data_IF_270033797845
#
_entry.id   IF_270033797845
#
_cell.length_a   1.000
_cell.length_b   1.000
_cell.length_c   1.000
_cell.angle_alpha   90.00
_cell.angle_beta   90.00
_cell.angle_gamma   90.00
#
_symmetry.space_group_name_H-M   'P 1'
#
loop_
_entity.id
_entity.type
_entity.pdbx_description
1 polymer ?
#
# COMPACT_ATOMS: atom_id res chain seq x y z
N UNK A 1 16.69 -25.01 -33.20
CA UNK A 1 16.24 -24.81 -31.77
C UNK A 1 17.16 -24.04 -31.18
N UNK A 2 17.52 -22.63 -31.46
CA UNK A 2 18.59 -21.72 -31.51
C UNK A 2 17.61 -20.43 -31.02
N UNK A 3 17.74 -20.45 -29.39
CA UNK A 3 17.22 -19.09 -28.55
C UNK A 3 18.07 -18.17 -28.87
N UNK A 4 17.63 -17.50 -30.27
CA UNK A 4 18.40 -15.59 -30.53
C UNK A 4 18.08 -15.00 -29.66
N UNK A 5 18.92 -14.73 -28.76
CA UNK A 5 19.38 -13.78 -27.82
C UNK A 5 18.93 -12.32 -27.92
N UNK A 6 19.24 -12.09 -29.30
CA UNK A 6 18.33 -10.72 -29.98
C UNK A 6 17.35 -10.61 -30.26
N UNK A 7 16.78 -12.06 -30.54
CA UNK A 7 14.78 -11.68 -30.92
C UNK A 7 14.46 -11.56 -29.16
N UNK A 8 14.88 -11.81 -28.28
CA UNK A 8 14.38 -12.38 -26.83
C UNK A 8 14.68 -10.52 -26.31
N UNK A 9 15.57 -10.11 -27.19
CA UNK A 9 15.76 -8.54 -26.32
C UNK A 9 14.45 -7.93 -27.21
N UNK A 10 14.62 -8.01 -28.35
CA UNK A 10 13.05 -7.04 -29.29
C UNK A 10 11.94 -7.59 -28.98
N UNK A 11 11.72 -8.46 -28.10
CA UNK A 11 10.28 -9.09 -27.62
C UNK A 11 10.35 -8.23 -26.25
N UNK A 12 10.93 -8.53 -25.61
CA UNK A 12 11.36 -7.77 -24.23
C UNK A 12 10.75 -6.32 -24.23
N UNK A 13 11.34 -5.26 -25.40
CA UNK A 13 11.83 -4.11 -25.59
C UNK A 13 10.11 -3.86 -26.07
N UNK A 14 9.46 -4.66 -26.97
CA UNK A 14 7.68 -4.71 -27.18
C UNK A 14 7.17 -5.23 -26.32
N UNK A 15 7.52 -5.63 -25.18
CA UNK A 15 6.52 -5.81 -23.96
C UNK A 15 6.76 -4.69 -23.22
N UNK A 16 7.97 -4.54 -22.60
CA UNK A 16 8.42 -2.95 -22.19
C UNK A 16 7.49 -1.96 -22.50
N UNK A 17 7.60 -1.33 -24.17
CA UNK A 17 6.61 -0.40 -24.62
C UNK A 17 5.23 -1.03 -24.16
N UNK A 18 4.64 -1.93 -23.93
CA UNK A 18 2.74 -2.00 -23.00
C UNK A 18 2.93 -1.50 -22.07
N UNK A 19 3.79 -1.24 -21.21
CA UNK A 19 3.75 -0.96 -19.59
C UNK A 19 3.39 0.50 -19.36
N UNK A 20 2.53 0.76 -19.05
CA UNK A 20 2.01 2.28 -19.18
C UNK A 20 2.26 2.65 -17.68
N UNK A 21 3.10 3.09 -17.56
CA UNK A 21 3.62 3.69 -16.15
C UNK A 21 2.34 4.97 -15.85
N UNK A 22 2.01 4.86 -14.22
CA UNK A 22 0.87 6.34 -13.83
C UNK A 22 1.48 7.15 -13.81
N UNK A 23 0.90 8.38 -14.66
CA UNK A 23 1.67 9.70 -14.21
C UNK A 23 1.38 9.67 -12.64
N UNK A 24 2.97 10.90 -12.49
CA UNK A 24 2.90 11.11 -10.86
C UNK A 24 1.69 11.47 -10.23
N UNK A 25 0.47 12.50 -10.78
CA UNK A 25 -0.34 12.46 -10.38
C UNK A 25 -1.23 11.55 -9.80
N UNK A 26 -1.22 10.59 -10.66
CA UNK A 26 -2.45 9.31 -10.07
C UNK A 26 -1.67 8.52 -8.70
N UNK A 27 -0.16 8.32 -9.16
CA UNK A 27 0.52 7.84 -7.74
C UNK A 27 0.00 8.93 -6.28
N UNK A 28 -0.22 9.86 -6.53
CA UNK A 28 0.11 11.15 -5.78
C UNK A 28 -1.13 10.64 -4.94
N UNK A 29 -2.26 10.82 -6.00
CA UNK A 29 -3.49 10.36 -5.41
C UNK A 29 -3.91 9.70 -4.80
N UNK A 30 -3.69 8.27 -5.39
CA UNK A 30 -3.98 6.87 -5.03
C UNK A 30 -2.97 6.90 -3.70
N UNK A 31 -2.09 7.71 -3.33
CA UNK A 31 -0.99 7.33 -1.74
C UNK A 31 -2.21 8.00 -0.88
N UNK A 32 -2.58 9.39 -1.26
CA UNK A 32 -3.36 10.26 -0.74
C UNK A 32 -4.97 9.14 0.09
N UNK A 33 -5.14 8.39 -0.58
CA UNK A 33 -6.36 7.94 -0.38
C UNK A 33 -6.14 7.28 0.55
N UNK A 34 -5.26 6.08 0.57
CA UNK A 34 -4.46 5.16 1.36
C UNK A 34 -3.95 5.68 2.81
N UNK A 35 -3.64 7.11 2.76
CA UNK A 35 -3.17 7.77 4.02
C UNK A 35 -4.31 7.98 4.62
N UNK A 36 -5.84 8.56 4.24
CA UNK A 36 -6.55 9.05 4.80
C UNK A 36 -7.35 7.54 5.41
N UNK A 37 -7.13 6.42 4.86
CA UNK A 37 -7.88 5.22 4.98
C UNK A 37 -7.15 4.77 6.46
N UNK A 38 -5.84 5.22 6.90
CA UNK A 38 -4.75 4.08 7.82
C UNK A 38 -4.61 5.61 9.20
N UNK A 39 -5.32 6.79 8.63
CA UNK A 39 -4.64 7.91 9.42
C UNK A 39 -6.62 7.60 10.44
N UNK A 40 -7.20 6.99 9.63
CA UNK A 40 -8.67 6.97 10.38
C UNK A 40 -9.00 6.13 11.27
N UNK A 41 -7.86 4.51 10.45
CA UNK A 41 -7.94 3.36 10.85
C UNK A 41 -7.36 3.34 12.84
N UNK A 42 -5.92 4.71 12.25
CA UNK A 42 -4.97 4.65 13.66
C UNK A 42 -5.94 5.55 14.78
N UNK A 43 -6.70 6.19 14.72
CA UNK A 43 -7.30 7.05 15.82
C UNK A 43 -8.45 6.13 16.25
N UNK A 44 -8.90 5.70 15.18
CA UNK A 44 -9.80 4.50 15.44
C UNK A 44 -9.32 3.06 16.97
N UNK A 45 -8.33 3.04 16.40
CA UNK A 45 -7.31 1.49 17.45
C UNK A 45 -7.11 2.45 18.78
N UNK A 46 -6.45 3.85 18.19
CA UNK A 46 -5.87 4.47 19.48
C UNK A 46 -7.24 4.70 20.76
N UNK A 47 -8.41 5.18 20.35
CA UNK A 47 -9.64 5.53 21.32
C UNK A 47 -9.61 4.04 22.01
N UNK A 48 -9.95 2.89 20.47
CA UNK A 48 -10.14 1.38 21.38
C UNK A 48 -9.23 1.15 22.91
N UNK A 49 -7.48 1.21 22.46
CA UNK A 49 -6.55 0.74 22.81
C UNK A 49 -6.76 1.63 24.05
N UNK A 50 -7.26 3.18 24.85
CA UNK A 50 -7.44 4.09 25.66
C UNK A 50 -8.77 3.30 26.50
N UNK A 51 -10.02 2.98 25.48
CA UNK A 51 -11.15 2.26 26.28
C UNK A 51 -10.90 1.13 27.36
N UNK A 52 -9.62 -0.02 26.38
CA UNK A 52 -9.65 -1.29 26.73
C UNK A 52 -8.36 -1.39 27.77
N UNK A 53 -7.61 -0.15 27.75
CA UNK A 53 -6.65 0.26 29.12
C UNK A 53 -7.90 0.71 30.16
N UNK A 54 -8.38 1.35 30.07
CA UNK A 54 -9.19 2.15 31.14
C UNK A 54 -10.18 0.97 31.73
N UNK A 55 -10.58 -0.09 31.12
CA UNK A 55 -11.36 -1.60 31.31
C UNK A 55 -10.90 -1.98 32.15
N UNK A 56 -9.37 -2.88 31.94
CA UNK A 56 -8.56 -3.62 32.18
C UNK A 56 -7.95 -2.96 33.69
N UNK A 57 -7.84 -1.69 33.69
CA UNK A 57 -7.16 -1.13 34.83
C UNK A 57 -8.69 -0.81 35.58
N UNK A 58 -9.93 -0.75 35.69
CA UNK A 58 -11.00 -1.13 36.51
C UNK A 58 -10.79 -2.27 36.92
N UNK A 59 -10.59 -3.09 35.99
CA UNK A 59 -10.91 -4.90 36.14
C UNK A 59 -9.87 -5.12 37.40
N UNK A 60 -8.72 -4.96 37.08
CA UNK A 60 -7.85 -5.32 38.40
C UNK A 60 -7.80 -4.43 38.97
N UNK A 61 -8.67 -3.60 39.30
CA UNK A 61 -8.98 -2.90 40.58
C UNK A 61 -7.54 -1.64 40.91
N UNK A 62 -6.41 -1.66 40.36
CA UNK A 62 -5.39 0.01 39.92
C UNK A 62 -6.43 1.04 39.75
#
# INVERSE_FOLDING_TARGET
MAFSPFKFLQEVRSETAKVTWPSRREVTITTIMVFVMVALASIFFFVADQVIRVLITFVLGV
#
